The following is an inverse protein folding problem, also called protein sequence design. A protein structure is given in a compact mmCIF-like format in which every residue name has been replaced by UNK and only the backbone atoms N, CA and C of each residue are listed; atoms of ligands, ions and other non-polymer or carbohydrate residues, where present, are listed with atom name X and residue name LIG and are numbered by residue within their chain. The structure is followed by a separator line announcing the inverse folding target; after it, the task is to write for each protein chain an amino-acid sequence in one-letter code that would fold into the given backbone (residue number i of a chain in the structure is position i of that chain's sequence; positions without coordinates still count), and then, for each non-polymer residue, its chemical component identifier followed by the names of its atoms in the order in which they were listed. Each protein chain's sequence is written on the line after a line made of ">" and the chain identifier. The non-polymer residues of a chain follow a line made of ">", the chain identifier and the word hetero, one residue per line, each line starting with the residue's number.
data_IF_784899415518
#
_entry.id   IF_784899415518
#
_cell.length_a   1.000
_cell.length_b   1.000
_cell.length_c   1.000
_cell.angle_alpha   90.00
_cell.angle_beta   90.00
_cell.angle_gamma   90.00
#
_symmetry.space_group_name_H-M   'P 1'
#
loop_
_entity.id
_entity.type
_entity.pdbx_description
1 polymer ?
#
# COMPACT_ATOMS: atom_id res chain seq x y z
N UNK A 1 -18.51 22.90 14.10
CA UNK A 1 -18.19 22.65 13.03
C UNK A 1 -17.05 22.80 12.44
N UNK A 2 -15.31 21.91 13.09
CA UNK A 2 -14.37 22.35 12.42
C UNK A 2 -13.53 20.92 11.75
N UNK A 3 -14.19 19.73 13.48
CA UNK A 3 -13.11 18.44 13.18
C UNK A 3 -13.76 17.69 11.96
N UNK A 4 -15.35 18.24 11.51
CA UNK A 4 -15.87 17.39 10.38
C UNK A 4 -15.20 17.64 8.88
N UNK A 5 -14.89 19.28 8.57
CA UNK A 5 -13.85 19.20 7.71
C UNK A 5 -12.04 18.75 7.55
N UNK A 6 -11.82 18.80 8.52
CA UNK A 6 -10.21 18.77 8.68
C UNK A 6 -10.37 17.42 8.31
N UNK A 7 -11.05 15.95 9.08
CA UNK A 7 -10.68 14.72 8.43
C UNK A 7 -11.30 14.21 7.07
N UNK A 8 -11.99 15.20 6.35
CA UNK A 8 -12.50 14.59 4.86
C UNK A 8 -11.30 15.29 4.36
N UNK A 9 -10.49 16.74 4.60
CA UNK A 9 -9.12 17.18 3.79
C UNK A 9 -7.76 16.07 4.37
N UNK A 10 -7.89 15.63 5.00
CA UNK A 10 -6.96 14.33 5.50
C UNK A 10 -7.50 13.40 4.49
N UNK A 11 -8.41 12.88 4.25
CA UNK A 11 -8.79 11.87 3.76
C UNK A 11 -8.08 12.20 2.41
N UNK A 12 -8.62 13.33 1.39
CA UNK A 12 -8.38 13.47 0.59
C UNK A 12 -7.15 13.75 0.22
N UNK A 13 -6.28 14.67 0.57
CA UNK A 13 -5.22 15.28 0.81
C UNK A 13 -3.97 12.90 0.67
N UNK A 14 -4.27 12.09 1.59
CA UNK A 14 -3.91 10.89 1.55
C UNK A 14 -4.07 10.37 0.07
N UNK A 15 -5.66 10.83 -0.49
CA UNK A 15 -5.60 9.64 -1.27
C UNK A 15 -5.07 10.30 -3.16
N UNK A 16 -4.85 11.49 -2.51
CA UNK A 16 -4.00 12.06 -4.24
C UNK A 16 -2.64 11.81 -4.32
N UNK A 17 -2.03 11.75 -2.80
CA UNK A 17 -0.41 11.11 -2.93
C UNK A 17 -0.29 9.63 -2.78
N UNK A 18 -1.82 8.71 -2.51
CA UNK A 18 -1.39 7.46 -3.08
C UNK A 18 -1.39 7.63 -4.19
N UNK A 19 -2.52 7.84 -5.04
CA UNK A 19 -2.48 7.94 -6.24
C UNK A 19 -1.40 7.89 -7.34
N UNK A 20 -0.27 9.29 -6.87
CA UNK A 20 0.57 9.13 -7.33
C UNK A 20 1.44 8.49 -7.17
N UNK A 21 1.89 7.58 -5.91
CA UNK A 21 2.48 6.72 -5.20
C UNK A 21 2.00 5.17 -6.43
N UNK A 22 0.73 4.70 -6.59
CA UNK A 22 0.30 3.94 -7.36
C UNK A 22 0.51 4.28 -8.95
N UNK A 23 0.29 5.37 -9.04
CA UNK A 23 0.86 5.94 -10.83
C UNK A 23 2.56 5.42 -10.99
N UNK A 24 3.38 5.97 -10.25
CA UNK A 24 4.35 5.76 -10.12
C UNK A 24 4.85 4.71 -10.03
N UNK A 25 4.47 3.71 -9.56
CA UNK A 25 4.42 2.06 -9.44
C UNK A 25 4.45 1.75 -10.61
N UNK A 26 2.92 1.83 -11.32
CA UNK A 26 2.76 1.20 -12.32
C UNK A 26 3.25 1.45 -13.25
N UNK A 27 4.15 2.70 -13.34
CA UNK A 27 4.55 3.25 -15.13
C UNK A 27 5.46 3.03 -14.93
N UNK A 28 6.77 2.84 -13.82
CA UNK A 28 8.01 3.00 -13.61
C UNK A 28 8.63 1.54 -13.87
N UNK A 29 9.10 0.53 -14.60
CA UNK A 29 9.10 -1.02 -15.13
C UNK A 29 10.18 -1.00 -13.43
N UNK A 30 11.29 -0.51 -12.57
CA UNK A 30 11.51 -1.03 -11.92
C UNK A 30 11.48 -0.78 -10.42
N UNK A 31 11.35 -1.37 -9.36
CA UNK A 31 10.59 -1.27 -7.59
C UNK A 31 11.39 -0.04 -7.72
N UNK A 32 10.34 0.75 -7.10
CA UNK A 32 10.09 1.97 -6.29
C UNK A 32 10.53 1.88 -5.32
N UNK A 33 11.36 3.29 -4.60
CA UNK A 33 11.14 3.55 -3.34
C UNK A 33 10.12 3.24 -2.74
N UNK A 34 9.92 2.44 -1.57
CA UNK A 34 8.80 2.14 -0.95
C UNK A 34 7.99 3.37 0.41
N UNK A 35 6.93 3.58 -0.52
CA UNK A 35 6.27 5.04 0.33
C UNK A 35 6.17 5.17 1.74
N UNK A 36 6.70 4.73 2.45
CA UNK A 36 6.22 4.66 4.22
C UNK A 36 5.59 5.34 4.66
N UNK A 37 5.73 7.00 4.51
CA UNK A 37 5.07 8.29 4.85
C UNK A 37 3.79 7.96 4.32
N UNK A 38 3.60 8.08 2.67
CA UNK A 38 1.88 7.97 2.04
C UNK A 38 1.35 6.66 2.79
N UNK A 39 2.26 5.23 2.87
CA UNK A 39 0.91 4.32 3.42
C UNK A 39 0.51 4.73 5.12
N UNK A 40 1.52 5.16 5.76
CA UNK A 40 1.48 5.50 7.10
C UNK A 40 0.08 6.64 7.18
N UNK A 41 0.17 7.73 6.05
CA UNK A 41 -0.52 8.75 6.33
C UNK A 41 -2.33 8.53 5.90
N UNK A 42 -2.15 7.38 4.64
CA UNK A 42 -3.61 6.85 4.03
C UNK A 42 -3.93 5.54 4.78
N UNK A 43 -3.13 4.84 6.05
CA UNK A 43 -3.69 4.07 7.11
C UNK A 43 -4.56 5.03 8.26
N UNK A 44 -3.71 5.99 8.03
CA UNK A 44 -4.17 6.63 9.51
C UNK A 44 -5.73 7.45 9.45
N UNK A 45 -5.46 8.48 8.37
CA UNK A 45 -6.52 8.58 7.12
C UNK A 45 -8.02 7.59 7.46
N UNK A 46 -8.06 6.19 6.75
CA UNK A 46 -8.83 5.23 7.10
C UNK A 46 -9.25 5.17 8.57
N UNK A 47 -8.50 4.91 9.60
CA UNK A 47 -8.33 5.13 11.10
C UNK A 47 -9.52 6.37 11.45
N UNK A 48 -9.28 7.27 10.91
CA UNK A 48 -10.55 8.89 11.16
C UNK A 48 -11.71 8.83 10.77
N UNK A 49 -11.34 8.27 9.59
CA UNK A 49 -12.43 8.37 8.88
C UNK A 49 -13.26 7.40 9.10
N UNK A 50 -12.56 5.94 10.09
CA UNK A 50 -13.91 4.48 10.38
C UNK A 50 -14.08 5.26 11.66
N UNK A 51 -13.81 5.97 12.35
CA UNK A 51 -14.40 6.61 13.71
C UNK A 51 -15.49 7.84 13.18
N UNK A 52 -15.66 8.77 12.50
CA UNK A 52 -16.67 9.16 12.04
C UNK A 52 -17.51 8.11 11.55
N UNK A 53 -17.45 7.92 10.52
CA UNK A 53 -18.35 6.91 9.96
C UNK A 53 -19.38 5.84 11.08
N UNK A 54 -18.43 5.17 11.96
CA UNK A 54 -19.43 5.19 13.48
C UNK A 54 -20.09 6.17 13.99
N UNK A 55 -19.87 7.73 14.09
CA UNK A 55 -20.70 8.54 14.93
C UNK A 55 -21.65 9.18 14.58
N UNK A 56 -21.46 9.08 12.67
CA UNK A 56 -22.13 9.94 11.73
C UNK A 56 -23.25 8.84 11.16
N UNK A 57 -22.72 7.93 10.93
CA UNK A 57 -22.94 7.05 9.27
C UNK A 57 -22.87 7.47 7.93
N UNK A 58 -22.32 8.91 7.82
CA UNK A 58 -21.61 9.43 6.97
C UNK A 58 -21.00 8.59 5.74
N UNK A 59 -21.69 8.11 4.20
CA UNK A 59 -21.75 7.13 3.42
C UNK A 59 -20.73 7.98 2.47
N UNK A 60 -20.56 9.14 2.62
CA UNK A 60 -19.00 9.83 1.79
C UNK A 60 -17.77 9.52 2.25
N UNK A 61 -17.46 9.85 3.83
CA UNK A 61 -16.51 8.78 4.77
C UNK A 61 -15.98 7.72 4.14
N UNK A 62 -17.18 6.59 3.89
CA UNK A 62 -17.32 5.19 3.75
C UNK A 62 -16.63 5.17 2.43
N UNK A 63 -16.98 5.70 1.47
CA UNK A 63 -16.30 5.38 -0.20
C UNK A 63 -14.57 6.50 -0.17
N UNK A 64 -14.61 6.95 0.49
CA UNK A 64 -13.16 7.41 0.67
C UNK A 64 -12.29 6.45 1.27
N UNK A 65 -12.72 5.94 2.83
CA UNK A 65 -12.14 4.63 3.07
C UNK A 65 -12.29 3.44 2.07
N UNK A 66 -13.09 2.90 1.07
CA UNK A 66 -12.99 2.37 0.11
C UNK A 66 -11.81 2.10 -0.80
N UNK A 67 -12.30 3.86 -1.73
CA UNK A 67 -10.59 4.29 -2.49
C UNK A 67 -9.66 4.19 -1.70
N UNK A 68 -9.27 4.98 -0.48
CA UNK A 68 -8.10 4.45 -0.04
C UNK A 68 -7.40 3.05 0.14
N UNK A 69 -8.33 2.13 0.40
CA UNK A 69 -8.24 0.79 0.67
C UNK A 69 -8.30 0.09 -0.68
N UNK A 70 -8.65 0.31 -1.73
CA UNK A 70 -8.96 -0.20 -3.20
C UNK A 70 -6.88 0.22 -3.71
N UNK A 71 -6.87 1.70 -3.91
CA UNK A 71 -5.00 2.01 -3.71
C UNK A 71 -4.16 1.21 -3.33
N UNK A 72 -4.63 0.99 -1.84
CA UNK A 72 -3.62 0.33 -1.03
C UNK A 72 -3.31 -0.62 -1.59
N UNK A 73 -4.40 -1.77 -2.18
CA UNK A 73 -4.15 -2.92 -2.50
C UNK A 73 -3.49 -2.95 -3.71
N UNK A 74 -3.99 -2.28 -4.30
CA UNK A 74 -3.20 -1.81 -5.99
C UNK A 74 -2.03 -1.64 -5.94
N UNK A 75 -1.35 -0.53 -4.70
CA UNK A 75 0.14 -0.32 -4.65
C UNK A 75 0.94 -1.56 -3.94
N UNK A 76 0.36 -2.41 -3.40
CA UNK A 76 0.93 -3.90 -3.13
C UNK A 76 0.99 -4.82 -4.13
N UNK A 77 -0.32 -5.05 -4.79
CA UNK A 77 0.06 -6.09 -6.58
C UNK A 77 1.04 -5.50 -6.67
N UNK A 78 1.49 -4.21 -7.45
CA UNK A 78 2.33 -3.83 -8.09
C UNK A 78 3.41 -4.27 -8.10
N UNK A 79 3.92 -3.63 -6.75
CA UNK A 79 4.87 -4.08 -6.33
C UNK A 79 5.37 -5.86 -5.47
N UNK A 80 4.44 -6.39 -5.24
CA UNK A 80 4.47 -7.74 -5.44
C UNK A 80 4.97 -8.18 -6.79
N UNK A 81 4.40 -7.92 -7.80
CA UNK A 81 4.61 -8.22 -8.91
C UNK A 81 5.95 -8.16 -9.49
N UNK A 82 6.30 -6.74 -9.11
CA UNK A 82 7.87 -6.64 -9.49
C UNK A 82 8.99 -7.30 -8.66
N UNK A 83 9.07 -7.49 -7.66
CA UNK A 83 9.60 -8.65 -6.61
C UNK A 83 9.66 -10.00 -6.82
N UNK A 84 8.57 -10.37 -7.04
CA UNK A 84 8.85 -11.51 -7.75
C UNK A 84 9.20 -12.14 -8.90
N UNK A 85 9.41 -10.68 -9.56
CA UNK A 85 10.41 -10.85 -10.99
C UNK A 85 12.08 -10.94 -11.04
N UNK A 86 12.28 -10.54 -9.28
CA UNK A 86 13.39 -10.66 -9.13
C UNK A 86 14.02 -11.59 -8.88
N UNK A 87 13.24 -13.11 -9.28
CA UNK A 87 13.48 -14.36 -8.82
C UNK A 87 14.38 -14.63 -8.07
N UNK A 88 15.73 -15.02 -8.02
CA UNK A 88 16.80 -15.50 -7.23
C UNK A 88 17.53 -14.31 -6.77
N UNK A 89 17.45 -13.22 -7.20
CA UNK A 89 18.02 -11.94 -6.56
C UNK A 89 17.10 -11.55 -5.00
N UNK A 90 18.46 -11.37 -4.14
CA UNK A 90 17.62 -10.15 -3.23
C UNK A 90 16.59 -9.17 -3.58
N UNK A 91 15.53 -9.62 -2.37
CA UNK A 91 14.90 -7.78 -2.73
C UNK A 91 15.96 -6.48 -2.30
N UNK A 92 15.72 -5.99 -3.42
CA UNK A 92 16.61 -4.19 -2.66
C UNK A 92 16.02 -3.61 -1.35
N UNK A 93 16.63 -2.62 -1.43
CA UNK A 93 16.56 -2.26 0.11
C UNK A 93 14.82 -1.18 -0.24
N UNK A 94 15.02 -0.68 -1.66
CA UNK A 94 13.68 0.21 -2.22
C UNK A 94 12.30 -0.99 -1.39
N UNK A 95 12.44 -1.90 -1.44
CA UNK A 95 11.38 -2.89 -1.33
C UNK A 95 11.42 -2.31 0.92
N UNK A 96 10.02 -2.16 1.04
CA UNK A 96 9.90 -2.81 2.83
C UNK A 96 10.46 -3.58 3.54
N UNK A 97 10.72 -3.36 4.78
CA UNK A 97 11.20 -4.54 5.45
C UNK A 97 10.34 -5.93 5.17
N UNK A 98 9.11 -5.58 5.33
CA UNK A 98 7.67 -7.02 5.60
C UNK A 98 8.29 -7.21 3.59
N UNK A 99 8.16 -6.78 3.07
CA UNK A 99 8.24 -7.15 1.39
C UNK A 99 9.98 -8.06 1.03
N UNK A 100 10.53 -7.61 1.75
CA UNK A 100 12.10 -8.21 1.97
C UNK A 100 11.77 -9.69 2.26
N UNK A 101 11.32 -9.80 3.73
CA UNK A 101 11.26 -10.85 4.56
C UNK A 101 10.00 -12.25 3.72
N UNK A 102 9.23 -11.50 3.07
CA UNK A 102 8.19 -12.37 2.24
C UNK A 102 9.10 -12.96 1.08
N UNK A 103 9.45 -12.04 0.13
CA UNK A 103 10.44 -12.68 -0.72
C UNK A 103 11.58 -13.93 -0.49
N UNK A 104 12.12 -13.53 0.80
CA UNK A 104 13.50 -14.43 1.02
C UNK A 104 11.98 -15.33 1.47
N UNK A 105 11.21 -15.54 1.92
CA UNK A 105 10.45 -17.16 2.46
C UNK A 105 9.78 -17.67 1.16
N UNK A 106 9.65 -16.92 -0.11
CA UNK A 106 9.40 -17.32 -1.38
C UNK A 106 10.11 -17.97 -1.91
N UNK A 107 11.30 -17.03 -2.23
CA UNK A 107 12.88 -17.80 -2.68
C UNK A 107 13.57 -18.98 -2.09
N UNK A 108 13.33 -19.40 -0.34
CA UNK A 108 13.95 -20.09 0.40
C UNK A 108 12.77 -21.34 0.42
N UNK A 109 11.42 -21.21 0.04
CA UNK A 109 10.35 -22.22 -0.78
C UNK A 109 11.16 -23.34 -2.11
N UNK A 110 10.92 -21.85 -3.13
CA UNK A 110 11.34 -22.58 -4.38
C UNK A 110 12.26 -23.19 -4.83
N UNK A 111 13.51 -22.69 -3.67
CA UNK A 111 14.99 -23.35 -3.36
C UNK A 111 14.91 -24.82 -3.18
N UNK A 112 13.85 -24.68 -1.88
CA UNK A 112 13.63 -26.28 -1.58
C UNK A 112 13.06 -27.43 -2.07
N UNK A 113 11.83 -26.73 -3.46
CA UNK A 113 11.21 -27.59 -4.07
C UNK A 113 12.41 -27.55 -5.32
N UNK A 114 13.25 -27.16 -5.53
CA UNK A 114 13.78 -27.42 -6.66
C UNK A 114 15.03 -28.39 -6.32
N UNK A 115 15.43 -28.57 -5.08
CA UNK A 115 16.55 -29.43 -4.52
C UNK A 115 15.80 -30.96 -3.95
N UNK A 116 14.36 -30.82 -4.49
CA UNK A 116 13.47 -32.12 -3.71
C UNK A 116 13.39 -32.56 -5.21
N UNK A 117 13.67 -32.45 -6.34
CA UNK A 117 13.72 -33.20 -7.19
C UNK A 117 15.15 -33.76 -8.03
#
# INVERSE_FOLDING_TARGET
>A
MTADTDARDEGSQALDALFLAVSTERDVPSLCEYPAATVAAAKAAIATLTAEVRATRDPAARDTIDAITEHLADLARFREEKILHLRDAPAPLTASPAERIAHAEIAATIARLRGTA
#
